data_IF_229697222040
#
_entry.id   IF_229697222040
#
_cell.length_a   1.000
_cell.length_b   1.000
_cell.length_c   1.000
_cell.angle_alpha   90.00
_cell.angle_beta   90.00
_cell.angle_gamma   90.00
#
_symmetry.space_group_name_H-M   'P 1'
#
loop_
_entity.id
_entity.type
_entity.pdbx_description
1 polymer ?
#
# COMPACT_ATOMS: atom_id res chain seq x y z
N UNK A 1 -14.36 17.00 -14.51
CA UNK A 1 -12.91 17.30 -14.67
C UNK A 1 -11.91 16.09 -14.27
N UNK A 2 -11.62 15.32 -15.76
CA UNK A 2 -10.84 14.32 -15.37
C UNK A 2 -9.18 14.57 -14.50
N UNK A 3 -9.08 14.98 -13.61
CA UNK A 3 -7.59 15.29 -13.13
C UNK A 3 -6.84 14.19 -13.70
N UNK A 4 -5.60 14.25 -14.70
CA UNK A 4 -4.31 12.98 -15.09
C UNK A 4 -3.76 13.19 -14.11
N UNK A 5 -3.48 12.99 -13.12
CA UNK A 5 -2.98 12.74 -11.84
C UNK A 5 -1.54 12.18 -12.15
N UNK A 6 -0.79 13.37 -12.47
CA UNK A 6 0.96 13.22 -12.95
C UNK A 6 1.25 12.26 -11.71
N UNK A 7 1.92 11.68 -12.17
CA UNK A 7 2.57 10.39 -11.59
C UNK A 7 3.69 11.06 -10.71
N UNK A 8 3.63 11.02 -9.62
CA UNK A 8 4.19 10.93 -8.18
C UNK A 8 5.66 11.01 -8.41
N UNK A 9 5.79 10.12 -9.01
CA UNK A 9 7.61 9.66 -9.31
C UNK A 9 8.22 10.16 -10.62
N UNK A 10 7.39 10.95 -10.46
CA UNK A 10 8.11 11.83 -11.98
C UNK A 10 8.02 13.47 -11.68
N UNK A 11 7.61 13.79 -10.17
CA UNK A 11 7.56 14.75 -9.72
C UNK A 11 9.45 15.37 -9.96
N UNK A 12 9.32 17.09 -10.45
CA UNK A 12 10.60 17.49 -10.27
C UNK A 12 10.84 18.51 -8.82
N UNK A 13 9.84 18.02 -7.94
CA UNK A 13 10.15 18.60 -6.17
C UNK A 13 10.65 16.91 -5.91
N UNK A 14 12.15 16.98 -5.55
CA UNK A 14 12.74 15.32 -4.71
C UNK A 14 11.92 15.22 -3.34
N UNK A 15 11.27 15.77 -2.68
CA UNK A 15 9.83 15.48 -1.97
C UNK A 15 9.02 14.35 -2.27
N UNK A 16 8.49 15.41 -3.18
CA UNK A 16 7.36 14.64 -3.28
C UNK A 16 7.71 13.33 -4.82
N UNK A 17 9.12 13.35 -4.90
CA UNK A 17 8.98 12.27 -5.78
C UNK A 17 9.47 11.03 -4.77
N UNK A 18 10.21 10.88 -3.95
CA UNK A 18 11.19 10.62 -2.46
C UNK A 18 9.63 9.86 -1.79
N UNK A 19 8.52 11.00 -1.58
CA UNK A 19 7.22 10.62 -1.19
C UNK A 19 6.91 8.91 -1.84
N UNK A 20 7.29 8.94 -3.02
CA UNK A 20 6.72 7.01 -3.29
C UNK A 20 7.45 6.20 -2.75
N UNK A 21 8.86 5.96 -2.21
CA UNK A 21 9.65 4.96 -1.42
C UNK A 21 8.73 5.13 -0.16
N UNK A 22 8.82 6.19 0.51
CA UNK A 22 8.12 6.39 1.51
C UNK A 22 6.80 5.40 1.85
N UNK A 23 6.19 5.92 0.88
CA UNK A 23 4.55 5.44 0.77
C UNK A 23 4.58 3.73 0.67
N UNK A 24 5.69 3.04 0.18
CA UNK A 24 6.33 1.41 -0.21
C UNK A 24 6.98 1.13 1.64
N UNK A 25 7.32 1.68 1.96
CA UNK A 25 7.85 1.43 3.25
C UNK A 25 6.93 1.23 4.23
N UNK A 26 5.86 2.23 4.14
CA UNK A 26 4.84 2.25 4.63
C UNK A 26 3.63 1.03 5.12
N UNK A 27 3.34 0.83 3.57
CA UNK A 27 2.62 -0.02 3.11
C UNK A 27 3.66 -1.63 3.84
N UNK A 28 4.30 -1.36 3.24
CA UNK A 28 5.27 -2.88 3.74
C UNK A 28 5.10 -2.97 5.13
N UNK A 29 5.55 -2.06 5.89
CA UNK A 29 5.12 -1.84 7.78
C UNK A 29 4.11 -2.42 8.36
N UNK A 30 2.87 -1.52 7.42
CA UNK A 30 1.58 -2.25 7.54
C UNK A 30 1.16 -3.47 7.66
N UNK A 31 1.54 -4.06 6.28
CA UNK A 31 1.51 -5.09 6.34
C UNK A 31 1.76 -6.46 7.40
N UNK A 32 3.57 -6.23 7.96
CA UNK A 32 4.19 -7.25 8.33
C UNK A 32 3.64 -6.74 9.97
N UNK A 33 3.00 -5.43 10.64
CA UNK A 33 2.16 -4.85 12.09
C UNK A 33 0.97 -5.70 11.62
N UNK A 34 0.42 -5.92 10.70
CA UNK A 34 -1.23 -6.95 10.69
C UNK A 34 -1.06 -8.20 10.48
N UNK A 35 -0.39 -8.36 10.28
CA UNK A 35 0.32 -10.44 10.37
C UNK A 35 0.61 -10.50 11.55
N UNK A 36 1.95 -9.92 12.14
CA UNK A 36 1.97 -10.11 13.59
C UNK A 36 0.96 -10.30 14.79
N UNK A 37 0.18 -8.79 14.62
CA UNK A 37 -0.94 -8.86 15.33
C UNK A 37 -2.54 -9.40 15.13
N UNK A 38 -2.58 -10.36 14.24
CA UNK A 38 -3.26 -11.05 13.84
C UNK A 38 -4.97 -10.06 13.34
N UNK A 39 -4.70 -9.23 12.73
CA UNK A 39 -5.33 -7.76 12.51
C UNK A 39 -5.42 -7.91 10.82
N UNK A 40 -6.82 -7.62 10.61
CA UNK A 40 -7.18 -6.87 9.05
C UNK A 40 -6.63 -5.81 8.85
N UNK A 41 -6.39 -5.17 7.57
CA UNK A 41 -6.40 -4.11 6.87
C UNK A 41 -7.31 -4.03 5.98
N UNK A 42 -8.08 -2.70 6.39
CA UNK A 42 -9.31 -2.49 6.02
C UNK A 42 -8.96 -0.95 4.33
N UNK A 43 -8.90 -1.00 3.68
CA UNK A 43 -8.55 -0.45 2.17
C UNK A 43 -9.58 -0.01 1.36
N UNK A 44 -9.47 0.44 0.16
CA UNK A 44 -10.23 0.85 -0.52
C UNK A 44 -9.57 0.25 -2.32
N UNK A 45 -10.12 -0.51 -2.63
CA UNK A 45 -9.94 -0.81 -4.08
C UNK A 45 -11.13 -0.53 -5.40
N UNK A 46 -10.39 0.25 -6.16
CA UNK A 46 -11.81 0.43 -6.98
C UNK A 46 -12.80 1.37 -6.28
N UNK A 47 -12.75 2.08 -5.44
CA UNK A 47 -13.61 2.57 -4.71
C UNK A 47 -14.55 2.17 -3.60
N UNK A 48 -14.72 0.38 -3.75
CA UNK A 48 -15.09 -0.73 -2.70
C UNK A 48 -13.84 -0.84 -1.53
N UNK A 49 -14.53 -0.75 -0.17
CA UNK A 49 -14.17 -1.24 1.02
C UNK A 49 -13.95 -2.57 1.07
N UNK A 50 -12.42 -2.76 1.38
CA UNK A 50 -12.37 -3.95 1.21
C UNK A 50 -11.34 -4.79 2.22
N UNK A 51 -11.77 -5.53 3.20
CA UNK A 51 -11.09 -5.97 4.44
C UNK A 51 -10.37 -7.19 3.84
N UNK A 52 -9.07 -7.28 4.54
CA UNK A 52 -7.70 -8.45 4.28
C UNK A 52 -7.66 -9.04 5.24
N UNK A 53 -8.08 -10.22 5.89
CA UNK A 53 -7.34 -10.61 7.19
C UNK A 53 -5.87 -10.89 7.02
N UNK A 54 -5.33 -11.13 7.77
CA UNK A 54 -3.77 -11.55 8.60
C UNK A 54 -2.94 -12.99 7.47
N UNK A 55 -4.86 -13.78 7.54
CA UNK A 55 -4.09 -14.78 6.82
C UNK A 55 -4.03 -14.88 4.94
N UNK A 56 -4.52 -13.63 4.60
CA UNK A 56 -4.38 -13.80 3.27
C UNK A 56 -3.60 -12.67 2.74
N UNK A 57 -3.13 -11.59 3.85
CA UNK A 57 -1.72 -11.24 3.51
C UNK A 57 -0.66 -11.97 3.73
N UNK A 58 -0.95 -13.02 4.48
CA UNK A 58 0.56 -14.41 4.45
C UNK A 58 0.52 -14.76 3.49
N UNK A 59 -0.37 -15.28 2.87
CA UNK A 59 -0.50 -15.81 1.04
C UNK A 59 0.02 -15.16 0.25
N UNK A 60 -0.24 -14.00 -0.04
CA UNK A 60 0.18 -13.13 -0.49
C UNK A 60 2.20 -12.83 -0.33
N UNK A 61 2.34 -12.85 0.52
CA UNK A 61 3.64 -12.88 0.50
C UNK A 61 4.06 -14.07 0.12
N UNK A 62 4.05 -15.11 0.24
CA UNK A 62 4.59 -16.26 -0.12
C UNK A 62 4.08 -16.27 -1.59
N UNK A 63 3.59 -15.70 -2.42
CA UNK A 63 3.42 -15.54 -3.86
C UNK A 63 3.89 -14.90 -4.66
N UNK A 64 4.49 -13.65 -3.67
CA UNK A 64 5.33 -12.47 -4.39
C UNK A 64 7.00 -12.70 -3.80
N UNK A 65 7.18 -13.55 -3.18
CA UNK A 65 8.66 -13.78 -2.78
C UNK A 65 9.25 -15.01 -3.74
#
# INVERSE_FOLDING_TARGET
MKTSAKDIRNSPDPDIAGSYNAMQRAGKAAIDLAIQTNTAIVTSINGKVVRIPAAELIKQRQTNS
#
